data_IF_663611466710
#
_entry.id   IF_663611466710
#
_cell.length_a   1.000
_cell.length_b   1.000
_cell.length_c   1.000
_cell.angle_alpha   90.00
_cell.angle_beta   90.00
_cell.angle_gamma   90.00
#
_symmetry.space_group_name_H-M   'P 1'
#
loop_
_entity.id
_entity.type
_entity.pdbx_description
1 polymer ?
#
# COMPACT_ATOMS: atom_id res chain seq x y z
N UNK A 1 2.26 -11.10 6.88
CA UNK A 1 2.62 -10.14 5.89
C UNK A 1 2.13 -9.73 4.87
N UNK A 2 1.55 -8.96 4.35
CA UNK A 2 0.95 -9.01 3.11
C UNK A 2 1.74 -8.19 2.26
N UNK A 3 3.10 -8.56 2.32
CA UNK A 3 4.46 -7.83 1.33
C UNK A 3 4.38 -9.01 -0.02
N UNK A 4 3.72 -8.74 -0.80
CA UNK A 4 4.77 -9.16 -1.81
C UNK A 4 3.92 -10.66 -3.11
N UNK A 5 3.26 -11.05 -2.40
CA UNK A 5 2.34 -12.10 -2.76
C UNK A 5 1.37 -11.95 -3.30
N UNK A 6 1.03 -10.93 -3.56
CA UNK A 6 -0.66 -10.20 -3.57
C UNK A 6 -0.28 -9.16 -4.90
N UNK A 7 0.45 -8.83 -5.30
CA UNK A 7 1.40 -7.70 -6.54
C UNK A 7 0.82 -8.10 -7.83
N UNK A 8 0.48 -9.32 -8.16
CA UNK A 8 -0.22 -9.44 -9.36
C UNK A 8 -1.94 -8.83 -9.72
N UNK A 9 -2.41 -8.98 -8.14
CA UNK A 9 -4.85 -8.99 -8.20
C UNK A 9 -4.31 -7.61 -7.36
N UNK A 10 -3.54 -6.63 -6.53
CA UNK A 10 -3.64 -5.51 -5.68
C UNK A 10 -4.91 -4.65 -6.25
N UNK A 11 -4.69 -3.60 -4.85
CA UNK A 11 -5.86 -2.78 -4.96
C UNK A 11 -6.54 -2.23 -6.24
N UNK A 12 -6.25 -2.37 -6.93
CA UNK A 12 -6.69 -1.51 -8.46
C UNK A 12 -6.23 -2.79 -9.55
N UNK A 13 -7.38 -2.88 -10.42
CA UNK A 13 -7.33 -3.27 -11.45
C UNK A 13 -7.02 -2.09 -12.42
N UNK A 14 -7.02 -0.84 -12.47
CA UNK A 14 -6.92 0.05 -13.10
C UNK A 14 -5.38 0.79 -13.30
N UNK A 15 -5.17 1.07 -12.10
CA UNK A 15 -3.78 1.05 -11.52
C UNK A 15 -2.59 0.03 -11.69
N UNK A 16 -2.77 -0.84 -10.88
CA UNK A 16 -1.69 -1.69 -10.87
C UNK A 16 -1.45 -2.26 -12.61
N UNK A 17 -2.78 -3.35 -12.86
CA UNK A 17 -2.93 -3.87 -14.26
C UNK A 17 -2.48 -2.61 -15.50
N UNK A 18 -3.36 -1.19 -15.41
CA UNK A 18 -2.96 -0.51 -16.45
C UNK A 18 -1.34 0.44 -16.62
N UNK A 19 -1.39 0.79 -15.59
CA UNK A 19 0.55 1.77 -15.10
C UNK A 19 0.99 0.85 -14.21
N UNK A 20 1.26 -0.17 -13.65
CA UNK A 20 2.33 -0.36 -13.35
C UNK A 20 3.25 -1.86 -14.41
N UNK A 21 4.33 -1.75 -14.32
CA UNK A 21 5.33 -1.78 -15.85
C UNK A 21 4.94 -3.35 -16.16
N UNK A 22 5.15 -4.31 -14.62
CA UNK A 22 5.07 -5.89 -15.00
C UNK A 22 3.27 -5.90 -14.84
N UNK A 23 2.19 -5.10 -14.40
CA UNK A 23 0.91 -5.69 -14.17
C UNK A 23 0.24 -6.08 -15.33
N UNK A 24 0.21 -5.29 -16.55
CA UNK A 24 -0.56 -6.53 -17.60
C UNK A 24 0.03 -7.77 -17.92
N UNK A 25 1.32 -7.85 -17.49
CA UNK A 25 2.07 -9.36 -18.16
C UNK A 25 2.01 -10.22 -16.98
N UNK A 26 2.17 -9.91 -15.58
CA UNK A 26 2.10 -10.78 -14.82
C UNK A 26 1.05 -11.32 -13.56
N UNK A 27 -0.20 -9.91 -14.30
CA UNK A 27 -1.20 -10.39 -13.54
C UNK A 27 -2.41 -10.50 -14.65
N UNK A 28 -2.32 -10.78 -15.75
CA UNK A 28 -3.31 -11.81 -16.72
C UNK A 28 -2.82 -13.12 -17.10
N UNK A 29 -2.66 -13.77 -18.51
CA UNK A 29 -2.70 -15.13 -18.66
C UNK A 29 -1.84 -15.54 -18.17
N UNK A 30 -0.79 -15.06 -18.18
CA UNK A 30 1.08 -16.23 -17.74
C UNK A 30 0.78 -16.52 -16.51
N UNK A 31 -0.26 -15.60 -15.22
CA UNK A 31 0.09 -16.46 -14.10
C UNK A 31 -1.32 -16.52 -13.49
N UNK A 32 -2.40 -15.71 -13.89
CA UNK A 32 -3.95 -16.38 -13.92
C UNK A 32 -4.80 -17.05 -14.86
N UNK A 33 -4.40 -17.10 -15.85
CA UNK A 33 -4.76 -17.66 -16.86
C UNK A 33 -5.81 -17.04 -17.59
N UNK A 34 -6.48 -16.09 -17.12
CA UNK A 34 -7.36 -15.30 -17.62
C UNK A 34 -7.51 -13.69 -17.64
N UNK A 35 -7.98 -12.95 -18.24
CA UNK A 35 -8.36 -11.62 -18.00
C UNK A 35 -9.59 -11.00 -17.11
N UNK A 36 -9.14 -9.47 -17.00
CA UNK A 36 -9.92 -9.03 -15.91
C UNK A 36 -11.37 -8.93 -16.61
N UNK A 37 -11.75 -9.26 -17.88
CA UNK A 37 -13.34 -8.90 -18.79
C UNK A 37 -13.65 -10.17 -19.32
N UNK A 38 -13.22 -11.42 -19.00
CA UNK A 38 -13.54 -12.70 -18.88
C UNK A 38 -13.89 -13.40 -17.78
N UNK A 39 -13.35 -12.91 -16.45
CA UNK A 39 -13.50 -13.36 -15.33
C UNK A 39 -13.04 -12.09 -13.80
N UNK A 40 -13.82 -11.12 -14.18
CA UNK A 40 -14.18 -10.09 -13.24
C UNK A 40 -14.04 -10.85 -12.04
N UNK A 41 -14.95 -11.54 -11.38
CA UNK A 41 -15.25 -12.29 -10.04
C UNK A 41 -13.61 -12.71 -9.40
N UNK A 42 -12.71 -13.26 -10.31
CA UNK A 42 -11.70 -13.80 -9.77
C UNK A 42 -10.54 -12.00 -8.89
N UNK A 43 -10.52 -11.37 -10.05
CA UNK A 43 -10.21 -10.09 -9.86
C UNK A 43 -10.40 -9.46 -8.73
N UNK A 44 -11.83 -9.25 -8.61
CA UNK A 44 -12.63 -8.21 -7.93
C UNK A 44 -12.45 -9.39 -6.40
N UNK A 45 -12.72 -10.08 -6.16
CA UNK A 45 -12.23 -11.67 -5.05
C UNK A 45 -10.69 -11.26 -4.29
N UNK A 46 -9.92 -11.34 -5.61
CA UNK A 46 -8.50 -10.96 -4.98
C UNK A 46 -7.67 -9.63 -4.97
N UNK A 47 -8.58 -8.63 -5.01
CA UNK A 47 -8.21 -7.28 -4.94
C UNK A 47 -8.60 -6.92 -3.37
N UNK A 48 -7.22 -6.58 -2.63
CA UNK A 48 -7.32 -6.30 -1.02
C UNK A 48 -8.22 -4.94 -1.17
N UNK A 49 -8.45 -3.89 -2.27
CA UNK A 49 -9.33 -3.00 -2.20
C UNK A 49 -11.02 -2.86 -2.08
N UNK A 50 -11.38 -4.39 -2.72
CA UNK A 50 -12.52 -4.92 -2.44
C UNK A 50 -13.09 -5.58 -1.39
N UNK A 51 -12.02 -5.73 -0.30
CA UNK A 51 -12.34 -6.08 0.90
C UNK A 51 -11.71 -5.10 1.68
N UNK A 52 -11.70 -3.82 1.83
CA UNK A 52 -11.31 -2.86 2.94
C UNK A 52 -11.79 -2.83 4.02
N UNK A 53 -12.95 -3.29 3.52
CA UNK A 53 -14.24 -3.12 4.95
C UNK A 53 -14.43 -4.30 5.94
N UNK A 54 -13.32 -5.51 5.50
CA UNK A 54 -13.04 -6.40 6.41
C UNK A 54 -11.39 -6.07 7.46
N UNK A 55 -11.23 -4.91 6.75
CA UNK A 55 -9.88 -4.92 7.92
C UNK A 55 -10.47 -4.23 9.05
N UNK A 56 -9.96 -4.32 9.91
CA UNK A 56 -9.89 -3.98 11.50
C UNK A 56 -8.97 -3.68 11.98
N UNK A 57 -7.40 -3.96 11.73
CA UNK A 57 -6.20 -3.96 12.30
C UNK A 57 -5.69 -2.77 11.93
N UNK A 58 -5.20 -1.70 12.59
CA UNK A 58 -4.35 -0.38 12.21
C UNK A 58 -3.75 -0.65 10.96
N UNK A 59 -3.70 0.19 10.11
CA UNK A 59 -2.71 -0.06 8.78
C UNK A 59 -1.82 1.14 8.48
N UNK A 60 -0.39 0.84 8.39
CA UNK A 60 0.40 1.63 7.53
C UNK A 60 0.94 1.55 6.45
N UNK A 61 0.83 2.44 5.50
CA UNK A 61 1.31 2.12 3.95
C UNK A 61 2.18 3.02 3.95
N UNK A 62 3.52 2.29 3.24
CA UNK A 62 4.40 3.40 2.94
C UNK A 62 4.91 2.62 1.25
N UNK A 63 4.94 3.87 0.64
CA UNK A 63 5.39 3.74 -0.54
C UNK A 63 5.80 4.85 -1.78
N UNK A 64 6.93 4.32 -2.20
CA UNK A 64 7.54 5.64 -2.92
C UNK A 64 6.95 6.05 -4.22
N UNK A 65 7.00 7.58 -4.26
CA UNK A 65 5.64 8.00 -5.14
C UNK A 65 6.47 8.17 -6.82
N UNK A 66 7.95 6.99 -7.01
CA UNK A 66 7.98 7.53 -8.52
C UNK A 66 8.36 5.40 -8.91
N UNK A 67 6.97 4.86 -8.12
CA UNK A 67 7.34 3.62 -8.22
C UNK A 67 6.96 3.28 -9.53
N UNK A 68 7.53 2.53 -10.45
CA UNK A 68 7.51 2.54 -12.13
C UNK A 68 6.86 0.50 -11.91
N UNK A 69 7.27 -0.29 -10.70
CA UNK A 69 6.47 -1.80 -10.49
C UNK A 69 5.24 -1.53 -10.35
N UNK A 70 5.01 -0.80 -9.39
CA UNK A 70 3.64 -0.64 -8.53
C UNK A 70 3.03 0.71 -8.07
N UNK A 71 1.90 1.29 -9.27
CA UNK A 71 1.94 2.40 -8.99
C UNK A 71 1.24 2.73 -7.66
N UNK A 72 2.14 4.28 -6.94
CA UNK A 72 1.82 5.10 -5.87
C UNK A 72 0.42 4.81 -5.69
N UNK A 73 -0.45 5.11 -6.83
CA UNK A 73 -2.02 5.07 -6.87
C UNK A 73 -2.69 3.73 -6.00
N UNK A 74 -1.92 2.73 -5.99
CA UNK A 74 -2.55 1.29 -5.24
C UNK A 74 -2.90 2.02 -3.71
N UNK A 75 -1.32 2.60 -3.13
CA UNK A 75 -1.34 3.00 -1.40
C UNK A 75 -2.41 4.12 -1.65
N UNK A 76 -2.85 4.77 -2.74
CA UNK A 76 -3.32 6.00 -2.31
C UNK A 76 -4.88 5.27 -2.22
N UNK A 77 -5.56 4.57 -3.53
CA UNK A 77 -6.58 3.85 -3.31
C UNK A 77 -6.80 3.47 -2.08
N UNK A 78 -6.59 2.77 -1.67
CA UNK A 78 -6.56 1.68 -0.43
C UNK A 78 -6.57 3.13 1.04
N UNK A 79 -5.86 3.60 1.53
CA UNK A 79 -5.65 4.72 2.11
C UNK A 79 -7.18 5.65 1.89
N UNK A 80 -7.76 5.62 0.75
CA UNK A 80 -8.79 6.54 1.05
C UNK A 80 -9.97 5.64 1.12
N UNK A 81 -10.01 4.31 0.56
CA UNK A 81 -11.36 3.33 1.21
C UNK A 81 -11.01 3.32 2.99
N UNK A 82 -10.13 3.63 3.45
CA UNK A 82 -9.85 3.05 4.97
C UNK A 82 -10.16 4.50 5.83
N UNK A 83 -9.74 5.65 5.28
CA UNK A 83 -10.19 6.35 5.38
C UNK A 83 -11.72 6.80 5.83
N UNK A 84 -12.52 6.47 4.18
CA UNK A 84 -13.88 6.14 4.35
C UNK A 84 -14.38 5.93 5.35
N UNK A 85 -14.03 4.97 5.65
CA UNK A 85 -15.24 3.28 5.99
C UNK A 85 -14.54 3.72 7.87
N UNK A 86 -13.74 5.23 8.36
CA UNK A 86 -13.47 5.76 9.39
C UNK A 86 -12.64 4.79 10.25
N UNK A 87 -11.26 3.71 9.06
CA UNK A 87 -10.44 2.79 9.86
C UNK A 87 -9.18 4.02 9.97
N UNK A 88 -8.56 3.07 11.10
CA UNK A 88 -7.16 3.62 11.74
C UNK A 88 -6.31 3.64 10.77
N UNK A 89 -5.95 3.78 9.50
CA UNK A 89 -4.98 4.00 8.54
C UNK A 89 -3.83 5.04 8.61
N UNK A 90 -2.54 5.35 8.27
CA UNK A 90 -1.93 6.23 7.71
C UNK A 90 -0.95 5.61 6.52
N UNK A 91 -0.77 6.77 5.68
CA UNK A 91 -0.19 7.16 4.57
C UNK A 91 1.78 7.67 4.39
N UNK A 92 2.17 6.84 4.37
CA UNK A 92 3.64 7.72 4.40
C UNK A 92 4.32 7.78 2.77
N UNK A 93 4.58 9.16 2.22
CA UNK A 93 4.94 8.92 0.74
C UNK A 93 6.71 9.08 1.06
N UNK A 94 7.65 8.30 0.38
CA UNK A 94 8.60 8.27 0.22
C UNK A 94 9.25 9.24 -1.31
N UNK A 95 9.38 10.53 -1.19
CA UNK A 95 9.67 11.05 -2.19
C UNK A 95 11.18 11.04 -3.22
N UNK A 96 10.54 10.71 -4.64
CA UNK A 96 11.48 10.16 -5.52
C UNK A 96 12.14 9.09 -5.59
N UNK A 97 11.35 7.61 -4.57
CA UNK A 97 11.53 6.65 -4.98
C UNK A 97 10.75 6.02 -5.14
N UNK A 98 11.66 4.69 -6.10
CA UNK A 98 10.92 3.49 -6.80
C UNK A 98 10.84 2.38 -6.02
N UNK A 99 10.31 1.32 -6.43
CA UNK A 99 9.95 -0.19 -5.69
C UNK A 99 10.70 0.02 -4.36
N UNK A 100 12.30 -0.17 -4.92
CA UNK A 100 13.45 -0.06 -3.24
C UNK A 100 13.55 1.53 -3.01
N UNK A 101 13.43 1.36 -1.55
CA UNK A 101 14.31 2.43 -0.86
C UNK A 101 15.68 2.72 -1.21
N UNK A 102 16.43 3.51 -2.06
CA UNK A 102 18.02 3.74 -2.46
C UNK A 102 18.61 4.58 -1.66
N UNK A 103 17.94 5.82 -1.19
CA UNK A 103 18.67 6.77 -0.68
C UNK A 103 18.68 6.10 1.10
N UNK A 104 19.84 6.22 1.78
CA UNK A 104 20.24 5.98 2.71
C UNK A 104 19.61 6.94 4.05
N UNK A 105 19.32 8.33 3.70
CA UNK A 105 18.57 8.64 5.02
C UNK A 105 17.05 8.69 4.55
N UNK A 106 16.41 8.40 3.31
CA UNK A 106 14.93 8.36 3.83
C UNK A 106 15.18 6.87 3.82
N UNK A 107 15.96 5.24 4.11
CA UNK A 107 15.82 4.30 4.44
C UNK A 107 15.37 4.26 5.78
N UNK A 108 16.78 5.15 6.90
CA UNK A 108 16.33 5.71 7.77
C UNK A 108 15.09 5.63 8.27
N UNK A 109 14.74 6.92 7.91
CA UNK A 109 13.51 7.57 7.89
C UNK A 109 12.43 6.34 7.86
N UNK A 110 12.03 5.58 6.75
CA UNK A 110 11.72 4.23 6.70
C UNK A 110 11.59 3.33 7.90
N UNK A 111 13.07 3.06 7.95
CA UNK A 111 12.95 2.35 9.06
C UNK A 111 12.27 2.36 10.23
N UNK A 112 12.63 4.14 11.03
CA UNK A 112 12.18 4.79 12.04
C UNK A 112 10.71 4.85 11.67
N UNK A 113 9.92 4.86 10.66
CA UNK A 113 8.75 4.94 10.13
C UNK A 113 8.04 3.68 11.33
N UNK A 114 8.93 2.57 10.44
CA UNK A 114 7.87 1.04 11.07
C UNK A 114 8.07 1.36 12.66
N UNK A 115 9.21 1.15 12.90
CA UNK A 115 9.44 0.99 14.47
C UNK A 115 8.35 2.31 15.62
N UNK A 116 8.20 3.34 15.03
CA UNK A 116 7.30 4.37 15.71
C UNK A 116 6.28 3.56 15.49
N UNK A 117 5.27 3.17 14.41
CA UNK A 117 4.41 2.71 13.92
C UNK A 117 4.02 1.47 15.15
N UNK A 118 4.58 0.62 15.02
CA UNK A 118 4.74 -0.73 16.03
C UNK A 118 4.76 -0.40 17.01
N UNK A 119 5.79 0.72 17.72
CA UNK A 119 5.57 1.06 19.11
C UNK A 119 4.43 1.96 19.66
N UNK A 120 3.85 2.48 18.56
CA UNK A 120 2.65 2.95 19.10
C UNK A 120 1.03 1.73 19.09
N UNK A 121 1.10 1.06 18.32
CA UNK A 121 -0.22 -0.13 18.55
C UNK A 121 0.32 -1.51 18.81
N UNK A 122 1.27 -1.62 19.35
CA UNK A 122 1.94 -2.64 19.84
C UNK A 122 2.55 -2.95 21.48
N UNK A 123 2.91 -1.96 21.38
CA UNK A 123 3.64 -1.54 22.79
C UNK A 123 2.96 -0.20 24.03
N UNK A 124 2.15 0.49 23.11
CA UNK A 124 1.24 1.39 23.49
C UNK A 124 2.52 2.56 24.04
N UNK A 125 3.21 2.70 22.80
CA UNK A 125 4.05 4.15 23.10
C UNK A 125 3.67 4.71 21.84
N UNK A 126 2.79 5.95 21.69
CA UNK A 126 2.54 6.80 20.47
C UNK A 126 3.98 7.81 20.72
N UNK A 127 4.70 8.15 21.50
CA UNK A 127 5.15 9.72 21.57
C UNK A 127 6.35 9.53 20.32
N UNK A 128 6.70 8.20 19.88
CA UNK A 128 8.10 8.01 18.95
C UNK A 128 7.34 8.28 17.30
N UNK A 129 6.25 7.89 17.32
CA UNK A 129 5.50 8.08 16.43
C UNK A 129 4.89 9.74 16.51
N UNK A 130 4.21 10.61 17.10
CA UNK A 130 4.00 11.61 17.62
C UNK A 130 5.48 12.75 17.29
N UNK A 131 6.44 12.17 17.25
CA UNK A 131 7.42 13.12 17.51
C UNK A 131 8.14 13.21 15.66
N UNK A 132 7.78 11.99 15.29
CA UNK A 132 7.91 12.27 13.86
C UNK A 132 6.98 12.03 13.29
N UNK A 133 5.80 12.21 13.24
CA UNK A 133 4.49 13.22 12.45
C UNK A 133 3.63 13.76 13.57
N UNK A 134 3.90 14.77 14.15
CA UNK A 134 3.33 15.27 15.00
C UNK A 134 1.91 16.20 14.32
N UNK A 135 0.43 15.93 15.07
CA UNK A 135 -0.66 16.26 14.73
C UNK A 135 -0.83 17.72 14.16
N UNK A 136 -1.14 17.33 12.78
CA UNK A 136 -1.69 19.01 12.29
C UNK A 136 -2.99 19.41 12.58
N UNK A 137 -3.01 20.07 13.55
CA UNK A 137 -3.96 21.00 13.78
C UNK A 137 -4.30 22.20 12.73
N UNK A 138 -5.69 21.64 11.46
CA UNK A 138 -5.98 22.52 10.67
C UNK A 138 -7.00 23.42 10.85
#
# INVERSE_FOLDING_TARGET
SLVGSEMCIRDSLSSYWGEGYWGYGYCSVANTGTYPWNNPEFYTKHSPLFNADKIKTPLLLLHGNADTNVPVGESIQMFLALKLLGKTVEFVQVDGEDHGVADYKKRLEWQNTIFAWFAKYLKDEPQWWDALYPERHL
#
